data_IF_067345490762
#
_entry.id   IF_067345490762
#
_cell.length_a   1.000
_cell.length_b   1.000
_cell.length_c   1.000
_cell.angle_alpha   90.00
_cell.angle_beta   90.00
_cell.angle_gamma   90.00
#
_symmetry.space_group_name_H-M   'P 1'
#
loop_
_entity.id
_entity.type
_entity.pdbx_description
1 polymer ?
#
# COMPACT_ATOMS: atom_id res chain seq x y z
N UNK A 1 16.12 7.38 -8.04
CA UNK A 1 15.61 6.94 -7.13
C UNK A 1 16.60 5.69 -6.14
N UNK A 2 17.36 4.66 -6.65
CA UNK A 2 18.41 4.11 -5.84
C UNK A 2 18.65 4.79 -4.43
N UNK A 3 19.10 5.81 -4.70
CA UNK A 3 20.11 6.38 -3.28
C UNK A 3 18.25 6.62 -2.07
N UNK A 4 17.13 7.50 -3.26
CA UNK A 4 15.98 7.69 -1.95
C UNK A 4 15.93 6.28 -1.54
N UNK A 5 15.74 5.33 -2.10
CA UNK A 5 15.50 3.61 -1.78
C UNK A 5 15.83 3.14 -0.34
N UNK A 6 17.56 3.34 -0.84
CA UNK A 6 18.63 3.35 0.43
C UNK A 6 18.56 3.85 1.72
N UNK A 7 18.11 5.40 1.78
CA UNK A 7 17.83 6.14 2.82
C UNK A 7 16.68 5.78 3.15
N UNK A 8 15.74 5.27 2.49
CA UNK A 8 14.40 4.95 2.77
C UNK A 8 14.57 3.55 3.97
N UNK A 9 15.35 2.45 3.19
CA UNK A 9 15.65 1.32 3.95
C UNK A 9 16.49 1.32 5.37
N UNK A 10 17.36 2.58 5.35
CA UNK A 10 18.17 3.13 6.45
C UNK A 10 17.20 3.36 7.47
N UNK A 11 16.41 4.39 7.45
CA UNK A 11 15.41 5.02 8.25
C UNK A 11 14.26 3.94 8.68
N UNK A 12 14.00 3.26 7.58
CA UNK A 12 12.73 1.98 7.93
C UNK A 12 13.59 1.05 9.18
N UNK A 13 14.85 0.42 8.55
CA UNK A 13 15.66 -0.02 10.12
C UNK A 13 15.71 0.60 11.36
N UNK A 14 16.38 2.11 11.30
CA UNK A 14 16.10 2.86 12.76
C UNK A 14 14.84 2.92 13.25
N UNK A 15 13.56 3.37 12.51
CA UNK A 15 12.44 3.10 13.04
C UNK A 15 12.14 1.43 13.74
N UNK A 16 12.45 0.32 13.13
CA UNK A 16 12.09 -0.94 13.27
C UNK A 16 12.93 -0.95 14.78
N UNK A 17 13.84 -0.67 15.12
CA UNK A 17 14.86 -1.20 15.90
C UNK A 17 14.58 -0.41 17.23
N UNK A 18 13.73 0.84 16.88
CA UNK A 18 13.08 1.57 18.47
C UNK A 18 11.94 1.46 18.34
N UNK A 19 11.00 0.47 17.62
CA UNK A 19 10.02 -0.20 17.82
C UNK A 19 8.73 0.91 17.21
N UNK A 20 9.15 1.75 16.20
CA UNK A 20 8.10 2.30 15.53
C UNK A 20 7.28 2.74 14.56
N UNK A 21 8.31 1.21 13.40
CA UNK A 21 8.12 0.72 12.15
C UNK A 21 6.26 0.11 12.55
N UNK A 22 5.58 -0.35 12.75
CA UNK A 22 4.27 -0.92 13.13
C UNK A 22 3.74 -0.55 14.57
N UNK A 23 3.27 0.59 15.14
CA UNK A 23 3.26 0.35 16.56
C UNK A 23 1.94 -0.46 16.87
N UNK A 24 0.63 -0.16 16.29
CA UNK A 24 -0.48 -1.21 16.91
C UNK A 24 -0.04 -2.95 16.49
N UNK A 25 1.05 -3.57 15.73
CA UNK A 25 1.54 -4.63 15.59
C UNK A 25 1.90 -5.31 16.72
N UNK A 26 2.02 -6.72 17.15
CA UNK A 26 1.98 -7.27 17.84
C UNK A 26 3.22 -7.37 18.30
N UNK A 27 3.85 -7.58 19.59
CA UNK A 27 5.40 -7.13 20.12
C UNK A 27 5.78 -8.76 19.17
N UNK A 28 5.76 -9.70 19.34
CA UNK A 28 6.15 -11.10 18.81
C UNK A 28 6.45 -11.18 17.25
N UNK A 29 5.63 -10.06 16.70
CA UNK A 29 6.42 -9.97 15.28
C UNK A 29 7.27 -8.33 15.05
N UNK A 30 7.34 -7.71 16.41
CA UNK A 30 8.82 -6.67 16.22
C UNK A 30 7.53 -5.52 16.41
N UNK A 31 6.15 -5.55 16.72
CA UNK A 31 5.49 -4.23 17.08
C UNK A 31 5.63 -3.65 18.39
N UNK A 32 5.07 -2.62 18.83
CA UNK A 32 4.72 -2.39 20.32
C UNK A 32 3.45 -2.84 21.01
N UNK A 33 2.62 -3.48 20.19
CA UNK A 33 1.13 -4.23 20.98
C UNK A 33 0.79 -2.68 21.30
N UNK A 34 0.94 -1.68 20.37
CA UNK A 34 0.23 -0.01 20.61
C UNK A 34 -1.50 -0.23 20.38
N UNK A 35 -1.75 1.02 20.71
CA UNK A 35 -3.23 1.42 19.85
C UNK A 35 -3.57 2.16 18.92
N UNK A 36 -4.46 2.26 18.08
CA UNK A 36 -4.40 2.93 17.10
C UNK A 36 -4.29 4.53 17.54
N UNK A 37 -4.61 5.38 18.67
CA UNK A 37 -4.14 6.81 18.85
C UNK A 37 -2.79 6.53 18.55
N UNK A 38 -1.91 5.61 19.48
CA UNK A 38 -0.32 6.16 19.53
C UNK A 38 -0.03 5.96 18.10
N UNK A 39 -0.78 5.44 17.05
CA UNK A 39 -0.37 4.88 16.17
C UNK A 39 -0.27 6.42 14.94
N UNK A 40 -1.57 7.10 15.14
CA UNK A 40 -2.04 8.46 14.98
C UNK A 40 -0.80 9.43 15.39
N UNK A 41 -1.00 9.53 16.94
CA UNK A 41 0.00 10.43 17.25
C UNK A 41 1.49 10.25 16.99
N UNK A 42 1.77 9.22 16.79
CA UNK A 42 3.30 8.87 15.94
C UNK A 42 3.76 9.76 14.80
N UNK A 43 2.53 9.20 13.70
CA UNK A 43 2.29 9.82 12.30
C UNK A 43 2.49 11.53 12.44
N UNK A 44 1.42 12.13 13.09
CA UNK A 44 1.22 13.09 13.49
C UNK A 44 2.95 13.72 13.47
N UNK A 45 3.53 12.98 14.51
CA UNK A 45 4.87 13.77 14.89
C UNK A 45 5.79 13.47 14.28
N UNK A 46 5.80 12.25 13.17
CA UNK A 46 6.38 11.87 12.16
C UNK A 46 6.52 13.39 10.68
N UNK A 47 5.59 13.42 10.78
CA UNK A 47 4.94 14.13 9.38
C UNK A 47 5.54 15.93 9.54
N UNK A 48 5.70 15.93 10.91
CA UNK A 48 7.01 17.45 10.93
C UNK A 48 8.00 17.34 10.16
N UNK A 49 8.63 16.15 9.97
CA UNK A 49 10.09 15.98 9.26
C UNK A 49 10.14 15.65 8.04
N UNK A 50 10.60 16.30 7.02
CA UNK A 50 11.32 15.48 5.56
C UNK A 50 11.95 13.86 6.15
N UNK A 51 11.23 12.80 6.12
CA UNK A 51 11.65 11.48 6.10
C UNK A 51 11.11 10.71 5.13
N UNK A 52 12.26 9.45 4.48
CA UNK A 52 12.01 9.12 3.03
C UNK A 52 11.15 7.81 3.34
N UNK A 53 9.64 8.01 3.28
CA UNK A 53 8.30 7.24 3.40
C UNK A 53 8.25 6.55 2.31
N UNK A 54 6.89 5.77 1.90
CA UNK A 54 6.43 5.22 0.62
C UNK A 54 7.00 4.11 0.36
N UNK A 55 8.19 3.74 0.23
CA UNK A 55 8.35 2.32 -0.40
C UNK A 55 8.51 1.44 0.09
N UNK A 56 7.66 1.28 1.60
CA UNK A 56 7.46 0.17 2.15
C UNK A 56 5.95 -0.05 2.32
N UNK A 57 4.99 1.44 1.97
CA UNK A 57 4.02 1.45 2.41
C UNK A 57 2.53 0.32 2.27
N UNK A 58 2.32 -0.06 0.82
CA UNK A 58 2.02 -1.07 0.37
C UNK A 58 2.68 -2.50 1.10
N UNK A 59 3.47 -2.69 1.15
CA UNK A 59 4.39 -3.84 2.20
C UNK A 59 3.27 -4.30 3.36
N UNK A 60 4.16 -2.84 4.33
CA UNK A 60 3.40 -3.29 5.59
C UNK A 60 2.31 -2.33 5.81
N UNK A 61 1.43 -1.80 4.90
CA UNK A 61 -0.07 -1.73 5.10
C UNK A 61 -1.29 -2.39 5.05
N UNK A 62 -0.71 -3.64 3.24
CA UNK A 62 -1.33 -4.71 2.90
C UNK A 62 -0.77 -5.73 2.72
N UNK A 63 0.11 -6.14 2.24
CA UNK A 63 0.60 -7.33 1.66
C UNK A 63 1.02 -8.34 3.17
N UNK A 64 1.87 -7.35 3.95
CA UNK A 64 2.00 -8.17 5.43
C UNK A 64 0.97 -8.19 6.66
N UNK A 65 0.03 -7.79 6.52
CA UNK A 65 -1.38 -7.81 7.34
C UNK A 65 -1.94 -8.84 6.88
N UNK A 66 -1.98 -8.97 5.32
CA UNK A 66 -2.68 -9.95 4.58
C UNK A 66 -2.13 -11.26 4.98
N UNK A 67 -0.93 -11.38 4.93
CA UNK A 67 0.33 -12.67 4.83
C UNK A 67 0.08 -12.98 6.61
N UNK A 68 -0.38 -12.07 7.41
CA UNK A 68 -0.43 -12.79 9.01
C UNK A 68 -1.77 -13.41 9.23
N UNK A 69 -2.48 -12.69 8.33
CA UNK A 69 -4.25 -13.26 8.57
C UNK A 69 -3.99 -14.90 7.72
N UNK A 70 -3.43 -14.89 6.73
CA UNK A 70 -3.80 -16.39 6.14
C UNK A 70 -2.66 -17.00 5.51
N UNK A 71 -1.42 -16.55 5.72
CA UNK A 71 -0.36 -17.04 6.12
C UNK A 71 -0.02 -18.45 6.87
N UNK A 72 0.85 -19.00 6.51
CA UNK A 72 0.97 -20.22 8.00
C UNK A 72 2.65 -19.70 9.03
N UNK A 73 2.49 -20.82 9.63
CA UNK A 73 3.63 -20.05 10.89
C UNK A 73 4.86 -19.97 10.63
N UNK A 74 5.40 -20.59 9.38
CA UNK A 74 6.66 -20.52 8.81
C UNK A 74 6.77 -19.53 8.46
N UNK A 75 5.88 -19.10 7.07
CA UNK A 75 5.75 -17.67 6.34
C UNK A 75 5.82 -16.51 7.11
N UNK A 76 5.13 -16.47 8.37
CA UNK A 76 5.20 -15.01 9.07
C UNK A 76 6.26 -15.01 9.76
N UNK A 77 7.15 -16.05 10.48
CA UNK A 77 8.41 -16.40 10.95
C UNK A 77 9.47 -16.26 9.82
N UNK A 78 9.28 -16.07 8.68
CA UNK A 78 10.47 -15.76 7.56
C UNK A 78 10.06 -14.85 6.75
N UNK A 79 8.56 -13.90 6.60
CA UNK A 79 8.65 -12.90 5.76
C UNK A 79 8.38 -11.51 6.66
N UNK A 80 7.55 -11.34 7.93
CA UNK A 80 7.08 -10.81 8.91
C UNK A 80 8.37 -9.40 9.23
N UNK A 81 9.26 -10.33 9.69
CA UNK A 81 10.56 -9.59 10.36
C UNK A 81 11.25 -9.02 9.15
N UNK A 82 11.94 -9.35 8.21
CA UNK A 82 12.38 -8.60 7.29
C UNK A 82 11.66 -7.50 6.30
N UNK A 83 10.18 -7.82 6.16
CA UNK A 83 9.49 -6.62 5.92
C UNK A 83 9.64 -5.53 6.90
N UNK A 84 9.62 -5.79 7.90
CA UNK A 84 9.40 -5.00 9.16
C UNK A 84 10.92 -3.81 9.27
N UNK A 85 11.97 -4.73 9.06
CA UNK A 85 13.42 -4.08 8.93
C UNK A 85 13.63 -3.20 7.85
N UNK A 86 12.93 -3.60 6.48
CA UNK A 86 13.03 -2.73 5.46
C UNK A 86 13.73 -3.45 4.48
N UNK A 87 14.38 -4.60 4.25
CA UNK A 87 15.29 -5.54 4.17
C UNK A 87 14.65 -5.97 3.01
N UNK A 88 13.26 -6.32 2.94
CA UNK A 88 12.19 -7.18 1.82
C UNK A 88 11.39 -6.03 1.68
N UNK A 89 10.76 -6.19 0.40
CA UNK A 89 9.84 -4.90 0.08
C UNK A 89 8.41 -6.00 -0.82
N UNK A 90 7.52 -5.84 -0.29
CA UNK A 90 6.20 -6.25 -0.92
C UNK A 90 5.65 -5.14 -1.57
N UNK A 91 4.64 -5.73 -3.21
CA UNK A 91 3.96 -5.02 -4.17
C UNK A 91 2.67 -5.93 -3.95
N UNK A 92 1.48 -5.07 -4.36
CA UNK A 92 0.25 -5.90 -4.08
C UNK A 92 -0.36 -5.94 -6.05
N UNK A 93 -0.31 -7.14 -6.76
CA UNK A 93 -0.38 -7.32 -8.00
C UNK A 93 -1.81 -7.67 -8.31
N UNK A 94 -2.93 -6.81 -8.27
CA UNK A 94 -4.31 -6.86 -8.38
C UNK A 94 -4.92 -6.53 -9.98
N UNK A 95 -4.61 -5.53 -10.19
CA UNK A 95 -5.30 -4.52 -11.31
C UNK A 95 -4.73 -5.55 -12.83
N UNK A 96 -5.17 -5.61 -13.59
CA UNK A 96 -5.00 -6.18 -14.80
C UNK A 96 -5.83 -5.05 -15.72
N UNK A 97 -5.42 -4.94 -16.75
CA UNK A 97 -6.23 -4.18 -18.21
C UNK A 97 -7.40 -3.66 -18.44
N UNK A 98 -8.01 -5.49 -18.30
CA UNK A 98 -9.59 -5.56 -18.38
C UNK A 98 -10.30 -5.87 -17.03
N UNK A 99 -9.38 -5.37 -15.46
CA UNK A 99 -9.86 -5.66 -14.59
C UNK A 99 -9.56 -4.31 -13.40
N UNK A 100 -9.76 -3.43 -13.19
CA UNK A 100 -9.49 -2.77 -12.53
C UNK A 100 -10.37 -2.57 -11.10
N UNK A 101 -11.54 -1.53 -11.56
CA UNK A 101 -12.98 -1.76 -10.05
C UNK A 101 -13.31 -2.74 -10.09
N UNK A 102 -13.68 -3.44 -11.26
CA UNK A 102 -14.39 -5.32 -11.29
C UNK A 102 -12.67 -5.60 -11.50
N UNK A 103 -12.12 -5.86 -10.39
CA UNK A 103 -10.92 -7.03 -10.05
C UNK A 103 -11.33 -7.93 -10.08
N UNK A 104 -12.86 -8.59 -9.73
CA UNK A 104 -12.97 -9.95 -9.61
C UNK A 104 -13.09 -10.45 -10.97
N UNK A 105 -12.74 -9.46 -12.21
CA UNK A 105 -13.14 -10.09 -13.61
C UNK A 105 -11.51 -10.48 -14.21
N UNK A 106 -10.81 -10.17 -13.69
CA UNK A 106 -9.21 -10.71 -13.51
C UNK A 106 -9.33 -12.22 -14.24
N UNK A 107 -8.21 -12.00 -15.66
CA UNK A 107 -7.97 -13.06 -16.35
C UNK A 107 -6.58 -14.22 -15.76
N UNK A 108 -5.59 -13.52 -14.79
CA UNK A 108 -4.07 -13.97 -14.55
C UNK A 108 -4.77 -15.40 -14.00
N UNK A 109 -4.65 -16.39 -14.68
CA UNK A 109 -4.57 -17.79 -14.04
C UNK A 109 -3.63 -18.64 -13.55
N UNK A 110 -3.92 -19.12 -13.14
CA UNK A 110 -3.48 -20.64 -12.38
C UNK A 110 -3.67 -21.66 -12.22
N UNK A 111 -3.06 -22.56 -12.97
CA UNK A 111 -3.61 -24.27 -13.13
C UNK A 111 -2.29 -25.01 -12.69
N UNK A 112 -3.70 -25.95 -11.70
CA UNK A 112 -2.74 -27.24 -11.19
C UNK A 112 -1.81 -27.47 -12.04
N UNK A 113 -0.14 -27.79 -11.64
CA UNK A 113 0.74 -28.64 -11.73
C UNK A 113 1.60 -29.38 -10.68
N UNK A 114 1.27 -30.60 -10.47
CA UNK A 114 1.64 -31.75 -9.79
C UNK A 114 0.99 -31.68 -8.39
N UNK A 115 1.79 -30.68 -7.09
CA UNK A 115 1.67 -30.42 -6.16
C UNK A 115 1.56 -28.90 -5.72
N UNK A 116 2.29 -28.46 -6.93
CA UNK A 116 2.13 -26.92 -7.42
C UNK A 116 1.12 -25.86 -8.51
N UNK A 117 1.24 -25.14 -8.66
CA UNK A 117 0.58 -23.95 -9.58
C UNK A 117 1.31 -23.48 -10.23
N UNK A 118 1.28 -23.14 -12.21
CA UNK A 118 1.83 -22.42 -13.16
C UNK A 118 1.03 -21.21 -13.11
N UNK A 119 1.35 -20.05 -13.80
CA UNK A 119 0.58 -18.63 -13.52
C UNK A 119 1.13 -18.36 -14.45
N UNK A 120 -0.12 -18.01 -14.99
CA UNK A 120 0.21 -17.05 -16.30
C UNK A 120 -0.91 -15.90 -16.74
N UNK A 121 -0.05 -15.10 -16.83
CA UNK A 121 -1.30 -13.67 -17.29
C UNK A 121 -0.19 -12.27 -16.89
N UNK A 122 -0.98 -10.99 -16.89
CA UNK A 122 -0.51 -9.78 -16.46
C UNK A 122 -1.06 -9.04 -16.09
N UNK A 123 -0.53 -8.20 -14.89
CA UNK A 123 -1.03 -7.29 -13.77
C UNK A 123 -0.40 -5.43 -14.31
N UNK A 124 -0.81 -4.79 -14.14
CA UNK A 124 -0.79 -3.24 -14.55
C UNK A 124 -1.23 -2.33 -13.59
N UNK A 125 -0.59 -1.50 -13.63
CA UNK A 125 -0.48 -0.38 -12.22
C UNK A 125 0.25 -0.68 -11.23
N UNK A 126 1.11 -2.19 -11.05
CA UNK A 126 1.37 -2.01 -9.88
C UNK A 126 2.93 -1.30 -9.52
N UNK A 127 2.41 -0.47 -8.26
CA UNK A 127 3.09 0.60 -7.53
C UNK A 127 4.50 -0.24 -7.30
N UNK A 128 5.78 0.35 -7.24
CA UNK A 128 6.86 0.12 -6.65
C UNK A 128 7.29 -1.59 -7.32
N UNK A 129 6.88 -2.82 -7.89
CA UNK A 129 7.12 -3.63 -8.57
C UNK A 129 8.46 -4.07 -9.02
N UNK A 130 9.08 -3.16 -9.35
CA UNK A 130 10.40 -2.86 -10.02
C UNK A 130 11.50 -2.91 -8.96
N UNK A 131 11.07 -2.57 -7.59
CA UNK A 131 12.22 -2.46 -6.62
C UNK A 131 11.81 -3.34 -5.75
N UNK A 132 10.51 -4.27 -5.90
CA UNK A 132 9.87 -4.80 -4.77
C UNK A 132 10.49 -6.39 -4.90
N UNK A 133 11.01 -6.97 -3.43
CA UNK A 133 10.97 -8.42 -3.79
C UNK A 133 10.24 -9.63 -3.89
N UNK A 134 8.94 -9.62 -3.17
CA UNK A 134 8.03 -9.98 -3.02
C UNK A 134 6.55 -9.30 -3.34
N UNK A 135 5.30 -9.95 -3.79
CA UNK A 135 3.98 -9.82 -4.09
C UNK A 135 3.32 -10.42 -3.93
N UNK A 136 2.05 -9.80 -3.42
CA UNK A 136 0.57 -10.85 -3.33
C UNK A 136 0.17 -10.77 -4.73
N UNK A 137 -0.23 -11.90 -5.20
CA UNK A 137 -0.71 -12.13 -6.60
C UNK A 137 -2.30 -12.73 -6.51
N UNK A 138 -3.51 -12.07 -7.00
CA UNK A 138 -4.65 -12.47 -7.32
C UNK A 138 -4.70 -13.25 -8.33
N UNK A 139 -5.00 -14.43 -9.10
CA UNK A 139 -5.18 -15.23 -9.36
C UNK A 139 -6.99 -15.68 -9.86
N UNK A 140 -7.06 -16.25 -10.85
CA UNK A 140 -7.93 -17.14 -11.50
C UNK A 140 -7.86 -18.52 -11.21
N UNK A 141 -8.40 -19.27 -10.47
CA UNK A 141 -7.99 -20.80 -10.45
C UNK A 141 -9.18 -21.84 -11.34
N UNK A 142 -10.28 -20.92 -10.91
CA UNK A 142 -12.01 -21.54 -11.64
C UNK A 142 -12.49 -20.87 -12.33
N UNK A 143 -12.19 -20.84 -13.87
CA UNK A 143 -13.64 -19.87 -14.82
C UNK A 143 -14.58 -20.29 -15.25
N UNK A 144 -15.09 -21.48 -14.52
CA UNK A 144 -16.35 -22.28 -14.61
C UNK A 144 -17.67 -22.20 -13.67
N UNK A 145 -16.82 -21.14 -12.69
CA UNK A 145 -18.01 -21.22 -10.98
C UNK A 145 -18.04 -18.99 -11.31
N UNK A 146 -18.99 -18.91 -10.37
CA UNK A 146 -19.08 -17.26 -10.49
C UNK A 146 -17.84 -17.04 -9.97
N UNK A 147 -17.38 -15.40 -10.67
CA UNK A 147 -16.33 -14.49 -10.57
C UNK A 147 -15.70 -14.29 -9.69
N UNK A 148 -16.05 -14.30 -8.44
CA UNK A 148 -15.76 -14.12 -6.90
C UNK A 148 -15.29 -15.26 -6.59
N UNK A 149 -16.03 -16.41 -6.62
CA UNK A 149 -15.51 -18.09 -6.02
C UNK A 149 -14.29 -18.72 -6.71
N UNK A 150 -13.93 -18.37 -7.76
CA UNK A 150 -13.18 -18.89 -8.64
C UNK A 150 -11.69 -17.97 -8.49
N UNK A 151 -11.45 -17.41 -7.38
CA UNK A 151 -10.30 -17.14 -7.29
C UNK A 151 -9.31 -17.90 -6.16
N UNK A 152 -7.72 -17.56 -6.51
CA UNK A 152 -7.08 -17.82 -5.27
C UNK A 152 -6.18 -16.81 -5.31
N UNK A 153 -5.35 -16.61 -3.89
CA UNK A 153 -4.21 -15.62 -3.77
C UNK A 153 -3.04 -16.52 -3.33
N UNK A 154 -1.87 -16.02 -3.90
CA UNK A 154 -0.62 -16.33 -3.86
C UNK A 154 0.21 -15.33 -3.39
N UNK A 155 1.75 -15.72 -2.80
CA UNK A 155 2.52 -14.69 -2.55
C UNK A 155 3.68 -15.38 -3.41
N UNK A 156 4.66 -14.74 -4.24
CA UNK A 156 5.51 -14.44 -5.25
C UNK A 156 6.76 -14.61 -5.05
N UNK A 157 7.89 -14.53 -5.43
CA UNK A 157 9.22 -14.46 -5.55
C UNK A 157 9.30 -13.01 -7.08
N UNK A 158 9.33 -12.00 -6.76
CA UNK A 158 9.38 -10.76 -7.64
C UNK A 158 10.82 -11.01 -8.89
N UNK A 159 11.36 -11.96 -8.11
CA UNK A 159 13.02 -12.15 -8.58
C UNK A 159 12.97 -12.76 -9.62
N UNK A 160 11.84 -13.78 -9.93
CA UNK A 160 11.83 -15.38 -10.76
C UNK A 160 11.71 -14.95 -11.84
N UNK A 161 13.15 -15.76 -12.78
CA UNK A 161 12.82 -15.26 -13.77
C UNK A 161 11.58 -14.99 -15.24
N UNK A 162 10.55 -16.24 -14.18
CA UNK A 162 9.55 -15.76 -14.57
C UNK A 162 8.19 -14.76 -15.03
N UNK A 163 8.98 -13.84 -13.70
CA UNK A 163 8.13 -12.79 -13.57
C UNK A 163 9.15 -11.46 -14.15
N UNK A 164 8.30 -10.81 -15.46
CA UNK A 164 9.28 -9.86 -16.41
C UNK A 164 8.36 -8.47 -15.50
N UNK A 165 8.95 -7.37 -14.95
CA UNK A 165 8.40 -5.71 -14.96
C UNK A 165 9.22 -5.18 -15.99
N UNK A 166 7.99 -3.93 -16.34
CA UNK A 166 8.03 -3.00 -17.09
C UNK A 166 7.49 -1.78 -16.50
N UNK A 167 8.18 -0.90 -16.08
CA UNK A 167 8.09 0.32 -15.69
C UNK A 167 6.72 1.24 -16.78
N UNK A 168 6.01 1.56 -16.27
CA UNK A 168 4.84 2.74 -17.01
C UNK A 168 5.40 4.01 -16.97
N UNK A 169 5.60 4.79 -17.78
CA UNK A 169 6.29 6.37 -17.81
C UNK A 169 4.96 7.01 -17.40
N UNK A 170 4.51 8.01 -16.69
CA UNK A 170 3.75 8.81 -16.41
C UNK A 170 3.78 10.02 -16.89
N UNK A 171 2.91 11.12 -17.10
CA UNK A 171 2.85 11.88 -17.70
C UNK A 171 3.73 13.21 -16.88
N UNK A 172 4.12 12.98 -15.54
CA UNK A 172 5.05 13.80 -14.95
C UNK A 172 6.76 13.42 -14.97
N UNK A 173 6.64 12.63 -15.87
CA UNK A 173 8.35 11.96 -16.40
C UNK A 173 8.23 11.21 -15.39
N UNK A 174 7.66 10.71 -13.76
CA UNK A 174 7.82 9.42 -12.99
C UNK A 174 7.75 8.17 -13.43
N UNK A 175 7.67 7.17 -12.96
CA UNK A 175 7.19 5.39 -13.50
C UNK A 175 7.51 4.35 -12.05
N UNK A 176 6.35 5.16 -11.21
CA UNK A 176 6.18 4.60 -10.26
C UNK A 176 5.26 3.12 -10.14
N UNK A 177 4.82 3.03 -11.40
CA UNK A 177 3.55 1.97 -11.69
C UNK A 177 4.23 1.48 -12.37
N UNK A 178 3.88 -0.24 -12.78
CA UNK A 178 4.54 -1.13 -13.57
C UNK A 178 3.28 -1.90 -14.42
N UNK A 179 3.50 -2.36 -15.92
CA UNK A 179 3.02 -4.08 -15.41
C UNK A 179 4.21 -4.70 -15.29
N UNK A 180 2.87 -5.84 -15.01
CA UNK A 180 3.91 -7.38 -14.44
C UNK A 180 3.84 -8.02 -15.60
N UNK A 181 4.13 -8.89 -16.30
CA UNK A 181 4.11 -9.98 -16.81
C UNK A 181 4.50 -11.60 -15.85
N UNK A 182 3.81 -12.67 -16.12
CA UNK A 182 3.73 -13.71 -15.80
C UNK A 182 4.00 -15.02 -17.00
N UNK A 183 4.87 -15.52 -17.28
CA UNK A 183 4.77 -16.66 -17.95
C UNK A 183 5.17 -18.06 -17.60
N UNK A 184 4.70 -18.97 -17.59
CA UNK A 184 4.75 -20.14 -17.09
C UNK A 184 5.43 -19.99 -14.85
N UNK A 185 5.37 -19.10 -14.63
CA UNK A 185 5.67 -18.99 -13.31
C UNK A 185 5.07 -19.86 -12.59
N UNK A 186 5.85 -20.53 -12.17
CA UNK A 186 5.95 -21.46 -10.66
C UNK A 186 6.31 -21.29 -9.50
N UNK A 187 4.94 -21.73 -8.66
CA UNK A 187 4.35 -21.36 -7.27
C UNK A 187 3.94 -22.38 -6.94
N UNK A 188 4.45 -23.21 -5.31
CA UNK A 188 4.45 -24.28 -4.51
C UNK A 188 2.75 -24.08 -4.06
N UNK A 189 1.92 -24.96 -3.93
CA UNK A 189 0.74 -24.93 -2.94
C UNK A 189 1.07 -24.37 -1.84
N UNK A 190 2.49 -24.27 -0.92
CA UNK A 190 2.83 -23.77 0.04
C UNK A 190 2.78 -22.09 0.50
N UNK A 191 2.38 -21.36 -1.03
CA UNK A 191 2.76 -19.94 -1.06
C UNK A 191 1.13 -19.55 -1.14
N UNK A 192 0.53 -20.47 -1.36
CA UNK A 192 -1.06 -19.80 -1.44
C UNK A 192 -1.57 -19.31 0.10
N UNK A 193 -2.42 -18.12 -0.17
CA UNK A 193 -3.05 -17.67 1.21
C UNK A 193 -4.68 -17.90 1.34
N UNK A 194 -5.09 -18.54 2.01
CA UNK A 194 -6.39 -19.37 1.83
C UNK A 194 -6.26 -20.00 1.41
N UNK A 195 -7.85 -20.46 1.48
CA UNK A 195 -7.98 -21.96 0.87
C UNK A 195 -8.50 -21.92 -1.10
N UNK A 196 -7.89 -22.71 -1.70
CA UNK A 196 -8.49 -22.58 -3.01
C UNK A 196 -9.89 -21.94 -3.77
N UNK A 197 -10.26 -21.03 -4.24
CA UNK A 197 -11.52 -20.19 -4.35
C UNK A 197 -11.80 -18.91 -3.17
N UNK A 198 -10.64 -18.66 -2.34
CA UNK A 198 -10.67 -18.27 -1.23
C UNK A 198 -10.07 -16.90 -1.50
N UNK A 199 -9.90 -16.60 -3.02
CA UNK A 199 -8.77 -15.32 -2.95
C UNK A 199 -10.11 -14.20 -3.37
N UNK A 200 -11.51 -14.05 -3.66
CA UNK A 200 -12.20 -12.85 -2.77
C UNK A 200 -12.10 -12.46 -1.75
N UNK A 201 -11.95 -14.00 -0.72
CA UNK A 201 -12.25 -13.05 0.93
C UNK A 201 -10.73 -12.56 0.82
N UNK A 202 -9.95 -13.40 0.68
CA UNK A 202 -8.36 -12.90 1.07
C UNK A 202 -8.46 -11.30 0.53
N UNK A 203 -8.69 -10.89 -0.53
CA UNK A 203 -8.35 -9.69 -1.50
C UNK A 203 -9.18 -8.36 -0.67
N UNK A 204 -10.65 -8.87 0.16
CA UNK A 204 -11.32 -7.83 0.37
C UNK A 204 -10.65 -7.65 1.57
N UNK A 205 -9.92 -8.36 2.39
CA UNK A 205 -8.83 -8.07 3.83
C UNK A 205 -7.62 -7.15 3.45
N UNK A 206 -7.12 -7.70 2.41
CA UNK A 206 -6.11 -6.78 1.74
C UNK A 206 -6.81 -5.31 1.46
N UNK A 207 -7.88 -5.38 0.49
CA UNK A 207 -8.63 -4.05 0.55
C UNK A 207 -8.98 -2.97 1.92
N UNK A 208 -9.29 -3.79 3.16
CA UNK A 208 -9.82 -3.09 3.95
C UNK A 208 -8.59 -2.67 4.49
N UNK A 209 -7.41 -3.58 4.93
CA UNK A 209 -5.93 -2.74 5.54
C UNK A 209 -5.27 -1.73 4.01
N UNK A 210 -6.04 -1.45 3.12
CA UNK A 210 -5.87 -0.75 1.87
C UNK A 210 -6.21 0.89 2.48
N UNK A 211 -7.44 0.53 3.22
CA UNK A 211 -8.76 1.68 3.10
C UNK A 211 -7.74 2.42 4.70
N UNK A 212 -7.20 1.78 5.92
CA UNK A 212 -6.40 2.24 6.49
C UNK A 212 -5.37 2.79 6.63
N UNK A 213 -4.36 2.03 5.94
CA UNK A 213 -3.22 2.39 5.56
C UNK A 213 -3.03 3.91 4.39
N UNK A 214 -4.05 4.35 3.61
CA UNK A 214 -3.80 5.09 2.89
C UNK A 214 -5.00 6.24 3.37
N UNK A 215 -6.43 6.07 3.87
CA UNK A 215 -6.98 6.89 4.43
C UNK A 215 -6.41 7.69 6.06
N UNK A 216 -5.39 6.73 7.07
CA UNK A 216 -5.06 6.97 7.94
C UNK A 216 -3.70 8.11 7.69
N UNK A 217 -2.93 7.80 6.81
CA UNK A 217 -1.77 8.76 6.22
C UNK A 217 -2.38 10.18 6.70
N UNK A 218 -1.82 10.95 7.53
CA UNK A 218 -2.55 12.50 7.77
C UNK A 218 -1.68 13.30 6.59
N UNK A 219 -1.34 13.30 5.48
CA UNK A 219 -0.26 13.82 4.73
C UNK A 219 -0.65 13.77 3.34
N UNK A 220 -1.26 14.61 3.01
CA UNK A 220 -1.88 14.90 1.91
C UNK A 220 -0.36 15.41 1.29
N UNK A 221 0.13 14.67 0.26
CA UNK A 221 0.90 14.77 -0.72
C UNK A 221 1.11 16.39 -1.39
N UNK A 222 -0.08 17.16 -0.86
CA UNK A 222 -0.13 18.57 -1.16
C UNK A 222 0.15 20.00 -0.26
N UNK A 223 0.70 21.00 -0.98
CA UNK A 223 0.73 22.05 0.00
C UNK A 223 -0.51 21.99 1.20
N UNK A 224 -0.35 22.47 2.16
CA UNK A 224 -1.31 22.76 3.17
C UNK A 224 -1.76 24.15 3.00
N UNK A 225 -2.77 24.57 3.41
CA UNK A 225 -3.53 25.99 3.52
C UNK A 225 -3.03 27.22 4.06
N UNK A 226 -1.78 26.35 5.12
CA UNK A 226 -0.74 27.45 5.56
C UNK A 226 0.51 27.91 4.68
N UNK A 227 1.12 27.20 3.61
CA UNK A 227 2.06 27.27 2.79
C UNK A 227 1.40 28.40 1.26
N UNK A 228 -0.23 27.71 1.50
CA UNK A 228 -1.00 29.17 0.91
C UNK A 228 -1.45 30.18 1.20
N UNK A 229 -1.31 30.17 2.35
CA UNK A 229 -1.47 31.44 3.11
C UNK A 229 -0.13 32.58 3.03
N UNK A 230 0.57 32.03 3.23
CA UNK A 230 2.35 32.37 3.35
C UNK A 230 2.62 32.65 2.12
N UNK A 231 2.46 32.11 1.06
CA UNK A 231 2.50 32.67 -0.28
C UNK A 231 1.62 33.84 -0.89
N UNK A 232 0.22 33.29 -0.45
CA UNK A 232 -0.42 34.67 -0.93
C UNK A 232 0.22 35.83 -0.01
N UNK A 233 0.13 36.17 1.40
CA UNK A 233 0.70 36.78 1.73
C UNK A 233 2.18 37.63 0.87
N UNK A 234 3.25 36.45 0.67
CA UNK A 234 4.48 37.58 -0.34
C UNK A 234 4.02 37.37 -1.63
N UNK A 235 2.98 37.60 -1.74
CA UNK A 235 2.89 37.77 -3.60
C UNK A 235 1.81 39.19 -4.22
N UNK A 236 2.74 39.54 -5.02
CA UNK A 236 1.84 41.12 -5.35
C UNK A 236 1.00 40.66 -6.49
N UNK A 237 0.05 40.84 -6.54
CA UNK A 237 -0.75 41.27 -7.98
C UNK A 237 -1.14 42.79 -8.07
N UNK A 238 -1.57 43.04 -9.32
CA UNK A 238 -1.72 44.05 -10.34
C UNK A 238 -2.66 44.92 -9.08
N UNK A 239 -3.44 44.90 -8.42
CA UNK A 239 -4.53 45.30 -7.48
C UNK A 239 -3.89 45.59 -6.06
N UNK A 240 -2.87 45.28 -5.90
CA UNK A 240 -1.69 44.99 -4.58
C UNK A 240 -1.67 43.27 -4.19
N UNK A 241 -1.92 42.99 -2.39
CA UNK A 241 -0.76 41.83 -2.19
C UNK A 241 -2.27 40.91 -2.39
N UNK A 242 -1.80 40.00 -2.23
CA UNK A 242 -3.18 38.50 -3.32
C UNK A 242 -4.03 38.07 -1.91
N UNK A 243 -3.22 38.25 -0.77
CA UNK A 243 -4.02 38.18 0.50
C UNK A 243 -5.07 38.70 0.58
N UNK A 244 -5.37 40.39 -0.01
CA UNK A 244 -6.68 40.99 -0.27
C UNK A 244 -7.60 40.40 -1.39
N UNK A 245 -7.00 39.62 -2.22
CA UNK A 245 -7.82 39.27 -3.28
C UNK A 245 -8.55 38.18 -3.03
N UNK A 246 -10.37 38.57 -2.85
CA UNK A 246 -11.65 38.16 -3.05
C UNK A 246 -11.28 36.68 -3.53
N UNK A 247 -10.95 36.04 -4.52
CA UNK A 247 -10.65 35.10 -4.83
C UNK A 247 -9.78 34.13 -4.69
N UNK A 248 -8.76 34.65 -4.41
CA UNK A 248 -7.31 34.15 -3.68
C UNK A 248 -7.69 33.87 -2.03
N UNK A 249 -8.39 34.69 -1.53
CA UNK A 249 -8.78 34.26 0.05
C UNK A 249 -9.65 33.11 0.12
N UNK A 250 -10.73 32.93 -0.91
CA UNK A 250 -12.14 32.00 -1.29
C UNK A 250 -11.31 30.81 -1.30
N UNK A 251 -10.31 30.51 -2.38
CA UNK A 251 -9.22 29.26 -2.96
C UNK A 251 -8.66 28.57 -1.39
N UNK A 252 -8.31 29.57 -0.28
CA UNK A 252 -7.46 29.39 0.72
C UNK A 252 -8.36 28.96 1.46
N UNK A 253 -9.40 29.63 1.69
CA UNK A 253 -10.96 29.28 2.55
C UNK A 253 -11.32 27.72 2.88
N UNK A 254 -11.64 27.57 1.07
CA UNK A 254 -12.09 25.88 0.57
C UNK A 254 -10.99 25.02 0.71
N UNK A 255 -9.88 25.44 0.48
CA UNK A 255 -8.71 24.24 0.57
C UNK A 255 -8.50 24.17 2.52
N UNK A 256 -8.54 24.91 3.61
CA UNK A 256 -8.90 24.95 4.44
C UNK A 256 -9.80 23.90 5.13
N UNK A 257 -11.26 24.25 4.48
CA UNK A 257 -12.35 23.64 4.97
C UNK A 257 -11.99 22.29 4.69
N UNK A 258 -11.77 22.17 3.18
CA UNK A 258 -11.32 20.49 2.59
C UNK A 258 -10.53 19.54 3.47
N UNK A 259 -9.08 20.38 3.68
CA UNK A 259 -8.29 19.70 4.70
C UNK A 259 -8.61 19.32 6.34
N UNK A 260 -9.23 20.47 6.95
CA UNK A 260 -10.03 19.97 8.15
C UNK A 260 -11.37 19.07 8.39
N UNK A 261 -11.93 18.97 6.99
CA UNK A 261 -12.95 17.56 7.28
C UNK A 261 -12.70 16.18 6.74
N UNK A 262 -11.14 16.14 5.78
CA UNK A 262 -10.42 14.87 5.58
C UNK A 262 -10.04 14.14 7.23
N UNK A 263 -9.13 15.70 7.83
CA UNK A 263 -8.34 15.14 9.24
C UNK A 263 -9.67 15.00 10.28
N UNK A 264 -10.88 15.73 10.51
CA UNK A 264 -12.04 15.15 11.43
C UNK A 264 -12.47 14.13 10.61
N UNK A 265 -12.69 14.30 9.72
CA UNK A 265 -12.98 12.17 9.09
C UNK A 265 -12.31 11.12 9.53
N UNK A 266 -10.82 11.25 9.52
CA UNK A 266 -9.82 10.28 9.74
C UNK A 266 -10.09 10.12 11.52
N UNK A 267 -10.24 11.24 12.20
CA UNK A 267 -9.83 11.28 13.67
C UNK A 267 -11.70 10.41 14.32
N UNK A 268 -12.72 10.95 13.38
CA UNK A 268 -14.03 10.03 13.93
C UNK A 268 -13.68 8.46 13.33
N UNK A 269 -13.17 8.05 12.14
CA UNK A 269 -12.72 6.73 12.32
C UNK A 269 -12.20 5.91 13.37
N UNK A 270 -11.06 6.73 13.60
CA UNK A 270 -9.88 6.35 14.43
C UNK A 270 -10.36 6.23 15.54
N UNK A 271 -11.73 7.10 16.63
CA UNK A 271 -11.79 6.57 17.26
C UNK A 271 -13.16 5.90 17.22
N UNK A 272 -13.79 5.75 16.21
CA UNK A 272 -14.34 4.27 16.15
C UNK A 272 -14.24 3.03 16.10
N UNK A 273 -12.71 2.29 15.70
CA UNK A 273 -11.69 1.91 15.16
C UNK A 273 -11.37 1.31 16.91
N UNK A 274 -10.58 2.40 17.71
CA UNK A 274 -10.88 2.22 19.17
C UNK A 274 -11.56 2.06 20.58
N UNK A 275 -12.94 2.04 19.72
CA UNK A 275 -14.06 1.61 20.44
C UNK A 275 -14.61 0.35 19.92
N UNK A 276 -13.49 -0.52 19.36
CA UNK A 276 -14.36 -1.68 18.84
C UNK A 276 -15.37 -1.11 17.64
N UNK A 277 -16.06 -0.40 17.32
CA UNK A 277 -16.53 -0.08 16.21
C UNK A 277 -16.61 -0.49 14.93
N UNK A 278 -16.86 -0.92 14.27
CA UNK A 278 -17.13 -0.90 12.63
C UNK A 278 -17.55 -0.19 11.55
#
# INVERSE_FOLDING_TARGET
>A
EAEALKRAKEWQAKRAAAGYAKITWPKEVGGRGGTPIQQVIYNQEEAKFDVPTGFFDIGLGMCIPTLMTYGKPEDLKRYVKPALLGQEIWCQLFSEPAAGSDVAGLRTRAERDGDGWVINGQKVWTSGAHYSDFGILLTRTDPSVPKHKGLTMFYIDMKDPAVVVKPIKQINGGANFNEVYFTDLRVKDSQRLGAVGDGWKVALTTLMHERLAVGGGGGGNGPDYKELLELARATELEDGPAIRNASVREKIADTYVRTQGLKYTTYRTMTALSRGQQ
#
